data_IF_355982536890
#
_entry.id   IF_355982536890
#
_cell.length_a   1.000
_cell.length_b   1.000
_cell.length_c   1.000
_cell.angle_alpha   90.00
_cell.angle_beta   90.00
_cell.angle_gamma   90.00
#
_symmetry.space_group_name_H-M   'P 1'
#
loop_
_entity.id
_entity.type
_entity.pdbx_description
1 polymer ?
#
# COMPACT_ATOMS: atom_id res chain seq x y z
N UNK A 1 3.16 -18.29 -7.38
CA UNK A 1 4.61 -17.00 -7.33
C UNK A 1 4.34 -15.98 -6.18
N UNK A 2 2.75 -16.07 -5.71
CA UNK A 2 2.62 -15.21 -4.75
C UNK A 2 2.86 -15.28 -3.86
N UNK A 3 3.29 -16.70 -3.26
CA UNK A 3 3.37 -16.85 -1.77
C UNK A 3 4.83 -16.69 -1.32
N UNK A 4 5.12 -17.16 -2.58
CA UNK A 4 7.34 -16.27 -2.33
C UNK A 4 7.11 -14.85 -2.15
N UNK A 5 7.06 -14.30 -3.06
CA UNK A 5 6.85 -12.92 -2.82
C UNK A 5 6.51 -12.43 -1.41
N UNK A 6 5.31 -13.68 -0.87
CA UNK A 6 4.66 -13.12 0.34
C UNK A 6 5.82 -13.41 1.51
N UNK A 7 6.70 -14.19 1.02
CA UNK A 7 7.60 -14.72 2.06
C UNK A 7 9.23 -13.86 2.34
N UNK A 8 9.20 -13.69 0.61
CA UNK A 8 10.41 -12.45 0.98
C UNK A 8 9.72 -10.74 1.15
N UNK A 9 8.57 -10.56 1.58
CA UNK A 9 7.96 -9.95 2.17
C UNK A 9 7.93 -9.64 3.50
N UNK A 10 7.77 -11.06 3.66
CA UNK A 10 7.74 -11.14 5.49
C UNK A 10 9.05 -10.97 6.00
N UNK A 11 9.92 -11.59 5.37
CA UNK A 11 11.29 -11.71 5.71
C UNK A 11 12.25 -10.46 6.02
N UNK A 12 11.99 -9.11 4.73
CA UNK A 12 12.21 -7.60 4.66
C UNK A 12 11.47 -7.38 5.97
N UNK A 13 10.15 -7.54 5.89
CA UNK A 13 9.58 -6.70 7.34
C UNK A 13 10.06 -6.97 8.30
N UNK A 14 10.29 -8.44 8.91
CA UNK A 14 11.01 -8.68 10.30
C UNK A 14 12.34 -7.66 10.07
N UNK A 15 13.16 -7.92 9.55
CA UNK A 15 14.68 -7.57 9.03
C UNK A 15 14.78 -5.60 9.21
N UNK A 16 13.63 -5.50 9.03
CA UNK A 16 13.31 -3.62 8.75
C UNK A 16 12.97 -3.54 10.58
N UNK A 17 11.86 -4.70 10.91
CA UNK A 17 11.17 -4.19 12.71
C UNK A 17 12.24 -4.80 13.40
N UNK A 18 13.22 -5.20 12.61
CA UNK A 18 14.33 -5.98 13.80
C UNK A 18 15.37 -4.51 13.97
N UNK A 19 15.62 -4.45 13.17
CA UNK A 19 16.25 -2.76 12.59
C UNK A 19 15.45 -1.47 13.51
N UNK A 20 14.37 -1.39 13.44
CA UNK A 20 13.38 -0.31 14.19
C UNK A 20 13.93 -0.52 15.79
N UNK A 21 13.63 -2.01 16.06
CA UNK A 21 13.50 -2.36 17.58
C UNK A 21 14.57 -1.60 18.59
N UNK A 22 15.85 -1.25 17.82
CA UNK A 22 17.18 -0.86 18.28
C UNK A 22 17.06 0.50 18.42
N UNK A 23 15.95 1.70 17.36
CA UNK A 23 15.69 3.38 17.66
C UNK A 23 14.06 3.17 18.23
N UNK A 24 13.87 2.62 19.09
CA UNK A 24 12.25 2.72 19.88
C UNK A 24 11.81 4.14 20.22
N UNK A 25 10.96 4.63 19.14
CA UNK A 25 10.22 6.23 19.64
C UNK A 25 10.87 6.65 18.60
N UNK A 26 12.15 6.57 17.75
CA UNK A 26 12.40 7.14 16.34
C UNK A 26 11.91 7.72 15.21
N UNK A 27 11.12 8.19 14.49
CA UNK A 27 10.99 8.21 13.18
C UNK A 27 12.27 8.16 12.15
N UNK A 28 12.23 7.89 10.75
CA UNK A 28 12.94 7.68 10.18
C UNK A 28 13.57 9.04 9.82
N UNK A 29 12.80 10.42 9.98
CA UNK A 29 13.53 11.55 10.18
C UNK A 29 14.59 11.56 11.36
N UNK A 30 14.26 10.89 12.00
CA UNK A 30 15.11 11.09 13.90
C UNK A 30 15.89 9.79 13.61
N UNK A 31 16.13 8.76 12.70
CA UNK A 31 16.80 7.60 12.89
C UNK A 31 18.01 8.58 11.00
N UNK A 32 17.82 9.57 10.36
CA UNK A 32 18.65 10.29 9.29
C UNK A 32 19.45 11.68 10.50
N UNK A 33 18.53 12.05 11.47
CA UNK A 33 19.10 12.83 12.02
C UNK A 33 20.24 12.55 12.87
N UNK A 34 19.99 11.13 13.66
CA UNK A 34 20.83 10.49 14.09
C UNK A 34 21.84 10.34 13.51
N UNK A 35 21.99 9.71 12.37
CA UNK A 35 23.25 9.07 11.84
C UNK A 35 24.08 9.95 11.00
N UNK A 36 23.78 11.06 10.45
CA UNK A 36 24.21 12.23 9.38
C UNK A 36 23.62 13.50 9.94
N UNK A 37 23.12 14.32 10.75
CA UNK A 37 22.50 15.12 11.18
C UNK A 37 21.58 16.04 10.18
N UNK A 38 21.18 17.46 10.56
CA UNK A 38 20.29 18.00 9.31
C UNK A 38 19.98 17.75 7.98
N UNK A 39 21.46 17.50 7.22
CA UNK A 39 21.04 17.34 5.65
C UNK A 39 20.59 16.00 5.37
N UNK A 40 20.99 14.72 6.38
CA UNK A 40 20.65 13.82 6.05
C UNK A 40 19.14 13.18 6.32
N UNK A 41 18.76 13.95 7.36
CA UNK A 41 16.82 14.33 7.50
C UNK A 41 16.61 15.03 6.72
N UNK A 42 16.74 16.22 6.31
CA UNK A 42 16.73 16.79 4.93
C UNK A 42 16.02 15.87 3.85
N UNK A 43 17.32 15.25 3.30
CA UNK A 43 17.16 14.51 2.15
C UNK A 43 16.82 13.48 2.36
N UNK A 44 15.98 12.87 3.64
CA UNK A 44 15.13 11.85 3.64
C UNK A 44 14.00 12.01 3.54
N UNK A 45 13.42 12.81 4.10
CA UNK A 45 12.43 13.94 3.94
C UNK A 45 12.01 14.16 3.04
N UNK A 46 12.42 14.50 2.30
CA UNK A 46 12.21 14.61 0.52
C UNK A 46 11.99 13.78 -0.16
N UNK A 47 12.72 12.47 0.04
CA UNK A 47 12.84 11.13 -0.70
C UNK A 47 11.02 10.61 -0.28
N UNK A 48 10.95 10.51 0.92
CA UNK A 48 9.87 9.89 1.08
C UNK A 48 8.30 10.82 0.66
N UNK A 49 8.80 12.18 1.03
CA UNK A 49 7.50 12.94 0.64
C UNK A 49 7.41 12.50 -1.02
N UNK A 50 8.39 12.38 -2.35
CA UNK A 50 8.36 11.88 -3.18
C UNK A 50 7.79 10.69 -3.40
N UNK A 51 8.07 9.85 -2.63
CA UNK A 51 7.55 8.94 -2.42
C UNK A 51 6.05 7.94 -2.41
N UNK A 52 5.60 9.28 -1.29
CA UNK A 52 4.39 9.57 -1.11
C UNK A 52 3.42 10.04 -2.11
N UNK A 53 4.00 11.12 -2.82
CA UNK A 53 3.52 11.04 -4.00
C UNK A 53 3.61 10.49 -5.52
N UNK A 54 4.22 9.83 -5.61
CA UNK A 54 4.19 8.88 -6.43
C UNK A 54 2.63 7.73 -5.80
N UNK A 55 2.93 7.19 -5.01
CA UNK A 55 1.81 6.49 -4.27
C UNK A 55 0.62 6.45 -4.33
N UNK A 56 0.12 7.91 -4.05
CA UNK A 56 -0.83 8.36 -3.91
C UNK A 56 -1.22 9.10 -5.66
N UNK A 57 -0.48 8.67 -6.58
CA UNK A 57 -0.77 9.46 -7.70
C UNK A 57 -1.19 7.97 -8.28
N UNK A 58 -0.34 6.49 -8.54
CA UNK A 58 -0.90 5.89 -8.81
C UNK A 58 -1.93 4.94 -8.19
N UNK A 59 -1.92 4.69 -6.80
CA UNK A 59 -3.50 4.09 -6.84
C UNK A 59 -4.79 5.00 -7.36
N UNK A 60 -4.87 6.25 -7.19
CA UNK A 60 -5.72 7.04 -7.86
C UNK A 60 -5.82 6.73 -9.08
N UNK A 61 -4.72 6.59 -9.98
CA UNK A 61 -5.13 5.58 -11.45
C UNK A 61 -5.75 4.68 -11.53
N UNK A 62 -5.48 3.28 -10.48
CA UNK A 62 -5.94 2.36 -10.48
C UNK A 62 -7.05 2.45 -10.31
N UNK A 63 -7.50 3.03 -8.90
CA UNK A 63 -8.56 3.42 -9.21
C UNK A 63 -9.94 3.95 -9.43
N UNK A 64 -9.63 5.28 -10.08
CA UNK A 64 -10.42 5.71 -11.41
C UNK A 64 -10.48 4.63 -12.21
N UNK A 65 -9.24 3.90 -12.81
CA UNK A 65 -9.67 2.79 -13.97
C UNK A 65 -10.35 1.37 -13.84
N UNK A 66 -10.40 1.27 -12.26
CA UNK A 66 -11.42 0.35 -11.97
C UNK A 66 -13.36 0.91 -11.86
N UNK A 67 -13.01 2.00 -11.16
CA UNK A 67 -14.45 2.93 -11.47
C UNK A 67 -14.46 2.86 -12.98
N UNK A 68 -14.25 3.27 -13.65
CA UNK A 68 -14.87 3.61 -15.38
C UNK A 68 -15.18 2.20 -15.69
N UNK A 69 -14.35 1.03 -15.91
CA UNK A 69 -15.34 -0.67 -15.91
C UNK A 69 -16.21 -0.33 -15.32
N UNK A 70 -16.71 -0.53 -13.80
CA UNK A 70 -17.76 -0.35 -13.07
C UNK A 70 -19.02 0.09 -13.87
N UNK A 71 -18.60 1.50 -13.48
CA UNK A 71 -19.81 2.40 -13.41
C UNK A 71 -19.62 3.70 -14.61
N UNK A 72 -18.52 3.80 -15.27
CA UNK A 72 -18.49 4.85 -16.27
C UNK A 72 -17.73 4.63 -16.90
N UNK A 73 -18.35 3.79 -18.13
CA UNK A 73 -17.08 2.95 -19.37
C UNK A 73 -17.02 4.38 -20.74
N UNK A 74 -18.27 5.12 -20.36
CA UNK A 74 -18.20 6.09 -21.82
C UNK A 74 -17.23 7.48 -21.19
N UNK A 75 -16.92 7.66 -20.15
CA UNK A 75 -16.35 8.71 -19.58
C UNK A 75 -14.85 8.96 -19.87
N UNK A 76 -14.33 10.14 -20.26
CA UNK A 76 -12.63 10.14 -19.99
C UNK A 76 -12.04 9.63 -18.94
N UNK A 77 -10.80 9.22 -18.35
CA UNK A 77 -10.19 8.79 -17.29
C UNK A 77 -9.73 10.19 -16.32
N UNK A 78 -9.46 11.07 -16.92
CA UNK A 78 -9.11 12.13 -16.64
C UNK A 78 -10.23 13.37 -15.80
N UNK A 79 -11.63 13.02 -16.74
CA UNK A 79 -12.27 13.48 -15.40
C UNK A 79 -12.88 13.16 -13.92
N UNK A 80 -13.25 11.33 -14.07
CA UNK A 80 -13.27 10.55 -13.46
C UNK A 80 -11.94 11.03 -11.97
N UNK A 81 -10.98 10.92 -12.44
CA UNK A 81 -9.97 10.94 -11.47
C UNK A 81 -9.85 12.68 -10.78
N UNK A 82 -9.78 13.82 -11.65
CA UNK A 82 -10.51 14.89 -10.83
C UNK A 82 -11.18 15.21 -9.73
N UNK A 83 -12.23 14.71 -10.24
CA UNK A 83 -13.87 14.68 -9.34
C UNK A 83 -12.88 14.22 -7.87
N UNK A 84 -12.30 12.84 -7.91
CA UNK A 84 -11.71 12.42 -6.44
C UNK A 84 -10.91 12.93 -6.46
N UNK A 85 -9.65 13.75 -6.92
CA UNK A 85 -9.01 14.31 -6.48
C UNK A 85 -9.39 15.74 -5.62
N UNK A 86 -10.50 16.14 -6.07
CA UNK A 86 -11.75 17.28 -5.33
C UNK A 86 -12.20 16.72 -3.72
N UNK A 87 -12.33 15.45 -4.12
CA UNK A 87 -13.14 14.73 -3.04
C UNK A 87 -11.65 14.29 -1.99
N UNK A 88 -10.51 14.28 -2.38
CA UNK A 88 -9.37 13.77 -1.34
C UNK A 88 -9.16 15.00 -0.81
N UNK A 89 -8.51 16.57 -1.61
CA UNK A 89 -9.01 17.82 -0.77
C UNK A 89 -9.64 17.93 0.41
N UNK A 90 -10.62 17.84 -0.16
CA UNK A 90 -11.84 18.13 0.40
C UNK A 90 -11.72 17.16 2.01
N UNK A 91 -11.50 15.90 2.12
CA UNK A 91 -11.46 15.04 2.73
C UNK A 91 -10.64 15.36 3.72
N UNK A 92 -9.24 15.79 3.23
CA UNK A 92 -7.86 16.19 4.22
C UNK A 92 -8.56 17.34 5.17
N UNK A 93 -9.56 18.40 4.72
CA UNK A 93 -9.80 19.33 5.68
C UNK A 93 -10.60 18.50 6.78
N UNK A 94 -11.20 17.99 6.94
CA UNK A 94 -11.95 17.14 7.82
C UNK A 94 -11.19 16.60 9.08
N UNK A 95 -9.67 16.88 8.94
CA UNK A 95 -8.49 15.93 9.64
C UNK A 95 -8.00 14.53 9.76
N UNK A 96 -7.38 13.99 9.91
CA UNK A 96 -6.63 12.90 10.05
C UNK A 96 -7.64 11.59 10.45
N UNK A 97 -8.31 12.27 12.21
CA UNK A 97 -9.35 11.31 12.28
C UNK A 97 -10.48 10.79 11.88
N UNK A 98 -11.18 11.89 11.39
CA UNK A 98 -12.24 11.50 10.74
C UNK A 98 -11.77 10.28 9.04
N UNK A 99 -10.52 10.54 8.53
CA UNK A 99 -10.01 9.93 7.90
C UNK A 99 -10.13 8.52 8.06
N UNK A 100 -8.99 8.38 9.26
CA UNK A 100 -8.90 7.20 9.78
C UNK A 100 -10.20 6.09 10.64
N UNK A 101 -11.69 7.07 11.24
CA UNK A 101 -12.92 6.36 11.48
C UNK A 101 -13.16 6.05 10.22
N UNK A 102 -13.16 6.78 9.02
CA UNK A 102 -14.02 6.58 7.80
C UNK A 102 -13.44 4.96 7.16
N UNK A 103 -12.29 5.15 7.21
CA UNK A 103 -11.31 3.50 6.90
C UNK A 103 -11.59 2.52 7.50
N UNK A 104 -11.77 2.91 8.93
CA UNK A 104 -12.39 1.53 9.65
C UNK A 104 -13.16 1.29 9.69
N UNK A 105 -14.70 2.23 9.50
CA UNK A 105 -15.84 1.09 8.84
C UNK A 105 -15.67 0.76 7.51
N UNK A 106 -15.08 1.50 6.68
CA UNK A 106 -14.60 0.46 5.25
C UNK A 106 -14.56 -0.69 4.97
N UNK A 107 -13.02 -0.71 5.84
CA UNK A 107 -12.15 -1.83 5.82
C UNK A 107 -13.06 -3.05 6.17
N UNK A 108 -13.95 -3.24 7.67
CA UNK A 108 -14.54 -4.66 7.61
C UNK A 108 -15.76 -4.86 6.04
N UNK A 109 -16.76 -3.97 5.69
CA UNK A 109 -17.46 -3.78 4.43
C UNK A 109 -16.68 -4.16 2.75
N UNK A 110 -15.79 -3.70 3.02
CA UNK A 110 -14.82 -4.39 1.98
C UNK A 110 -14.36 -5.63 1.80
N UNK A 111 -13.92 -5.89 3.09
CA UNK A 111 -13.49 -7.62 3.18
C UNK A 111 -14.51 -8.66 3.44
N UNK A 112 -15.81 -8.11 3.47
CA UNK A 112 -17.00 -9.12 3.72
C UNK A 112 -17.30 -8.73 2.36
N UNK A 113 -17.49 -7.83 1.36
CA UNK A 113 -17.34 -8.03 0.03
C UNK A 113 -16.63 -9.25 -0.94
N UNK A 114 -14.98 -9.17 -0.22
CA UNK A 114 -14.18 -9.71 -1.16
C UNK A 114 -15.03 -11.35 -0.83
N UNK A 115 -14.52 -11.65 0.87
CA UNK A 115 -15.15 -12.61 0.78
C UNK A 115 -16.66 -13.37 0.58
N UNK A 116 -17.18 -12.61 -0.48
CA UNK A 116 -19.08 -13.30 -0.66
C UNK A 116 -18.42 -13.14 -2.44
N UNK A 117 -17.47 -12.25 -3.10
CA UNK A 117 -17.03 -12.82 -4.05
C UNK A 117 -15.97 -13.93 -4.44
N UNK A 118 -15.59 -14.22 -3.11
CA UNK A 118 -14.42 -15.78 -3.58
C UNK A 118 -15.76 -16.84 -3.42
N UNK A 119 -16.86 -17.01 -2.72
CA UNK A 119 -17.41 -17.86 -2.03
C UNK A 119 -18.73 -17.83 -3.39
N UNK A 120 -18.84 -16.88 -4.33
CA UNK A 120 -19.46 -16.68 -5.61
C UNK A 120 -18.82 -17.60 -6.47
N UNK A 121 -17.50 -17.21 -6.14
CA UNK A 121 -16.63 -17.95 -7.23
C UNK A 121 -16.12 -19.23 -6.94
N UNK A 122 -16.43 -19.91 -6.26
CA UNK A 122 -16.08 -21.54 -5.74
C UNK A 122 -16.96 -22.29 -6.94
N UNK A 123 -17.85 -22.22 -7.30
CA UNK A 123 -18.36 -22.91 -8.02
C UNK A 123 -17.92 -23.00 -9.70
N UNK A 124 -17.31 -21.83 -9.97
CA UNK A 124 -15.96 -21.84 -11.18
C UNK A 124 -14.80 -22.02 -10.84
N UNK A 125 -14.54 -22.74 -10.14
CA UNK A 125 -13.46 -23.06 -9.16
C UNK A 125 -12.82 -24.59 -10.12
N UNK A 126 -11.96 -24.58 -11.08
CA UNK A 126 -11.16 -25.85 -11.86
C UNK A 126 -9.89 -26.29 -11.61
N UNK A 127 -9.59 -26.68 -10.30
CA UNK A 127 -8.23 -27.18 -10.22
C UNK A 127 -7.48 -27.23 -11.22
N UNK A 128 -7.99 -28.22 -12.35
CA UNK A 128 -6.92 -28.41 -13.68
C UNK A 128 -6.73 -26.44 -14.44
N UNK A 129 -6.88 -26.01 -13.99
CA UNK A 129 -6.73 -24.27 -13.84
C UNK A 129 -5.50 -24.34 -13.01
N UNK A 130 -4.93 -24.93 -12.08
CA UNK A 130 -3.62 -24.14 -11.04
C UNK A 130 -2.72 -25.21 -11.71
N UNK A 131 -2.69 -26.16 -12.78
CA UNK A 131 -1.16 -26.36 -13.42
C UNK A 131 -1.07 -25.69 -14.39
N UNK A 132 0.31 -25.77 -14.89
CA UNK A 132 1.31 -25.98 -14.51
C UNK A 132 1.52 -25.20 -13.31
N UNK A 133 1.85 -25.71 -11.88
CA UNK A 133 2.40 -24.88 -10.64
C UNK A 133 4.00 -23.99 -10.98
N UNK A 134 4.39 -24.38 -11.85
CA UNK A 134 5.78 -23.46 -12.16
C UNK A 134 5.72 -22.96 -13.38
N UNK A 135 4.23 -23.11 -14.31
CA UNK A 135 4.26 -22.09 -15.63
C UNK A 135 5.31 -22.13 -16.12
N UNK A 136 5.21 -20.43 -16.66
CA UNK A 136 6.65 -20.66 -17.85
C UNK A 136 8.13 -20.54 -17.53
N UNK A 137 8.54 -21.63 -16.36
CA UNK A 137 9.61 -21.93 -15.71
C UNK A 137 9.96 -20.69 -13.93
N UNK A 138 11.38 -21.55 -13.58
CA UNK A 138 11.77 -21.43 -12.53
C UNK A 138 11.89 -19.34 -12.77
N UNK A 139 12.95 -19.46 -13.58
CA UNK A 139 13.76 -18.45 -14.08
C UNK A 139 11.74 -16.88 -13.65
N UNK A 140 11.13 -17.55 -14.31
CA UNK A 140 10.01 -16.30 -14.23
C UNK A 140 9.42 -16.17 -13.12
N UNK A 141 9.69 -17.11 -11.73
CA UNK A 141 9.02 -16.78 -10.69
C UNK A 141 9.17 -16.12 -10.05
N UNK A 142 11.48 -16.96 -9.80
CA UNK A 142 12.41 -15.96 -9.16
C UNK A 142 12.37 -14.62 -9.57
N UNK A 143 13.00 -14.67 -10.89
CA UNK A 143 13.54 -13.11 -11.03
C UNK A 143 12.11 -12.08 -11.87
N UNK A 144 11.36 -12.74 -12.76
CA UNK A 144 9.75 -11.82 -12.71
C UNK A 144 9.25 -11.60 -11.49
N UNK A 145 9.52 -12.36 -10.36
CA UNK A 145 8.84 -12.38 -9.08
C UNK A 145 8.76 -11.06 -8.02
N UNK A 146 10.51 -10.56 -8.76
CA UNK A 146 10.86 -9.47 -7.66
C UNK A 146 10.46 -7.98 -7.70
N UNK A 147 9.97 -7.89 -8.99
CA UNK A 147 9.38 -6.24 -9.27
C UNK A 147 7.67 -6.35 -8.30
N UNK A 148 7.26 -8.24 -7.94
CA UNK A 148 6.00 -7.66 -7.46
C UNK A 148 6.36 -7.79 -5.76
N UNK A 149 7.63 -7.84 -5.47
CA UNK A 149 7.58 -7.21 -3.86
C UNK A 149 7.16 -5.90 -3.89
N UNK A 150 6.78 -4.52 -4.77
CA UNK A 150 6.50 -3.37 -4.74
C UNK A 150 4.69 -3.73 -4.02
N UNK A 151 4.15 -4.21 -4.52
CA UNK A 151 2.78 -4.45 -4.05
C UNK A 151 3.04 -3.65 -2.66
N UNK A 152 3.87 -4.74 -1.42
CA UNK A 152 3.84 -4.12 -0.03
C UNK A 152 4.83 -3.16 0.23
N UNK A 153 5.25 -2.17 -0.90
CA UNK A 153 5.89 -0.86 -0.26
C UNK A 153 5.12 -0.26 0.72
N UNK A 154 3.76 -0.24 0.60
CA UNK A 154 2.75 0.31 1.79
C UNK A 154 3.17 0.22 3.21
N UNK A 155 3.87 -1.10 3.48
CA UNK A 155 4.30 -1.13 5.09
C UNK A 155 5.31 -0.24 5.06
N UNK A 156 5.47 0.55 4.62
CA UNK A 156 6.73 2.17 5.26
C UNK A 156 5.65 2.82 5.60
N UNK A 157 4.49 3.02 5.35
CA UNK A 157 3.17 4.08 6.20
C UNK A 157 3.59 3.51 7.26
N UNK A 158 3.13 2.31 7.52
CA UNK A 158 3.06 1.64 8.79
C UNK A 158 4.37 2.96 9.61
N UNK A 159 5.46 2.90 9.76
CA UNK A 159 6.58 3.15 10.18
C UNK A 159 6.31 4.47 10.63
N UNK A 160 5.69 5.50 9.61
CA UNK A 160 5.58 6.20 9.26
C UNK A 160 4.28 6.94 10.36
N UNK A 161 3.42 6.34 10.58
CA UNK A 161 1.84 6.14 11.14
C UNK A 161 1.86 5.73 12.64
N UNK A 162 2.68 4.87 12.99
CA UNK A 162 3.71 4.42 14.19
C UNK A 162 3.90 5.02 15.13
N UNK A 163 4.28 6.28 14.61
CA UNK A 163 5.09 7.41 15.60
C UNK A 163 3.87 8.67 15.77
N UNK A 164 3.18 8.89 14.69
CA UNK A 164 1.87 9.89 14.92
C UNK A 164 1.21 9.13 16.21
N UNK A 165 0.65 7.49 16.03
CA UNK A 165 -0.28 7.42 16.91
C UNK A 165 0.48 7.35 18.74
N UNK A 166 1.71 7.07 18.06
CA UNK A 166 2.38 7.26 20.01
C UNK A 166 2.32 8.66 20.31
N UNK A 167 3.04 9.62 19.30
CA UNK A 167 2.43 11.11 19.91
C UNK A 167 1.29 11.84 19.83
N UNK A 168 0.08 11.53 20.07
CA UNK A 168 -0.99 11.55 20.25
C UNK A 168 -1.39 11.12 21.30
N UNK A 169 -0.55 10.30 22.12
CA UNK A 169 -0.59 10.18 22.95
C UNK A 169 -0.35 11.07 24.88
N UNK A 170 0.05 12.42 24.18
CA UNK A 170 0.34 12.88 25.70
C UNK A 170 -0.43 14.44 25.74
#
# INVERSE_FOLDING_TARGET
>A
MTIYVSIIALCLFLIISKFYSAFEGKDLLDIGEFVGGNIVRVIVGLMVTIDCAFIISIKLREFTEHIKILSFTKSPVTFIMLFFTLGMIISVHFGIESLTRSASIALPIISIGIIIVVAGSIKNFEFSNLMPIFGKGPYDIFVGGLPRVSIYSGLISLFLYLLLWENTRI
#
